data_IF_935605905229
#
_entry.id   IF_935605905229
#
_cell.length_a   1.000
_cell.length_b   1.000
_cell.length_c   1.000
_cell.angle_alpha   90.00
_cell.angle_beta   90.00
_cell.angle_gamma   90.00
#
_symmetry.space_group_name_H-M   'P 1'
#
loop_
_entity.id
_entity.type
_entity.pdbx_description
1 polymer ?
#
# COMPACT_ATOMS: atom_id res chain seq x y z
N UNK A 1 -14.59 67.35 38.08
CA UNK A 1 -15.08 65.72 38.51
C UNK A 1 -13.73 65.13 37.87
N UNK A 2 -13.14 64.23 38.95
CA UNK A 2 -12.22 63.70 38.66
C UNK A 2 -12.82 61.96 37.78
N UNK A 3 -11.96 62.01 37.09
CA UNK A 3 -11.96 60.43 36.35
C UNK A 3 -10.58 59.92 36.23
N UNK A 4 -10.33 58.85 37.21
CA UNK A 4 -9.30 58.09 37.43
C UNK A 4 -9.10 56.48 36.49
N UNK A 5 -8.07 56.52 35.46
CA UNK A 5 -8.17 55.78 34.82
C UNK A 5 -6.60 54.94 34.96
N UNK A 6 -7.03 53.41 35.61
CA UNK A 6 -5.80 52.83 35.99
C UNK A 6 -5.98 51.61 34.74
N UNK A 7 -4.79 52.07 33.95
CA UNK A 7 -4.21 51.12 33.45
C UNK A 7 -3.77 49.76 33.81
N UNK A 8 -4.19 48.57 33.33
CA UNK A 8 -3.37 47.09 34.08
C UNK A 8 -2.81 46.78 33.15
N UNK A 9 -1.28 46.74 33.25
CA UNK A 9 -0.03 46.13 32.42
C UNK A 9 -0.20 44.93 32.46
N UNK A 10 -0.79 43.56 31.40
CA UNK A 10 -0.91 42.66 31.31
C UNK A 10 0.12 41.64 30.97
N UNK A 11 1.34 41.54 31.68
CA UNK A 11 2.52 40.73 31.48
C UNK A 11 2.29 39.51 30.62
N UNK A 12 2.39 39.31 29.62
CA UNK A 12 2.81 38.30 28.69
C UNK A 12 3.61 37.57 28.97
N UNK A 13 3.60 36.30 29.89
CA UNK A 13 4.84 35.48 29.29
C UNK A 13 5.48 34.65 28.52
N UNK A 14 5.88 35.12 27.82
CA UNK A 14 6.34 34.68 26.58
C UNK A 14 6.64 32.98 26.75
N UNK A 15 5.85 31.78 25.85
CA UNK A 15 6.43 30.89 26.26
C UNK A 15 8.05 30.57 25.26
N UNK A 16 8.74 29.90 25.39
CA UNK A 16 10.00 29.10 25.18
C UNK A 16 9.65 27.93 24.74
N UNK A 17 9.24 28.05 23.41
CA UNK A 17 9.25 26.81 22.30
C UNK A 17 9.84 26.59 21.72
N UNK A 18 11.14 25.26 22.45
CA UNK A 18 12.39 24.70 21.99
C UNK A 18 12.11 24.27 20.47
N UNK A 19 12.28 24.88 19.41
CA UNK A 19 12.53 24.48 18.05
C UNK A 19 13.50 23.06 17.79
N UNK A 20 12.31 21.87 17.57
CA UNK A 20 13.43 20.68 17.15
C UNK A 20 13.93 20.59 16.03
N UNK A 21 15.30 20.01 16.06
CA UNK A 21 16.24 20.07 14.90
C UNK A 21 15.30 19.95 13.50
N UNK A 22 15.58 20.45 12.18
CA UNK A 22 14.54 20.49 11.39
C UNK A 22 15.81 19.41 10.37
N UNK A 23 15.27 17.90 10.34
CA UNK A 23 15.72 17.02 9.62
C UNK A 23 15.69 17.63 7.72
N UNK A 24 16.34 18.53 7.49
CA UNK A 24 16.69 18.16 5.56
C UNK A 24 16.39 16.77 5.39
N UNK A 25 15.23 16.42 4.21
CA UNK A 25 14.92 15.39 3.78
C UNK A 25 15.14 16.14 2.19
N UNK A 26 16.49 15.28 1.60
CA UNK A 26 16.92 15.63 0.69
C UNK A 26 15.52 15.46 -0.89
N UNK A 27 14.83 15.01 -0.49
CA UNK A 27 13.75 14.33 -1.98
C UNK A 27 12.44 15.98 -1.32
N UNK A 28 12.28 16.40 -0.09
CA UNK A 28 11.53 17.55 0.28
C UNK A 28 11.17 18.47 -1.10
N UNK A 29 12.56 18.89 -1.94
CA UNK A 29 12.07 19.80 -3.09
C UNK A 29 11.61 19.53 -4.60
N UNK A 30 11.64 17.68 -4.26
CA UNK A 30 11.31 17.02 -5.66
C UNK A 30 9.46 17.24 -6.03
N UNK A 31 9.51 17.34 -7.31
CA UNK A 31 7.87 17.37 -7.48
C UNK A 31 7.62 16.11 -7.54
N UNK A 32 6.11 16.05 -6.19
CA UNK A 32 5.51 14.37 -6.39
C UNK A 32 5.09 13.87 -7.37
N UNK A 33 5.70 12.13 -7.76
CA UNK A 33 5.39 11.66 -8.72
C UNK A 33 4.23 10.66 -8.05
N UNK A 34 3.26 10.03 -8.49
CA UNK A 34 2.34 9.23 -8.17
C UNK A 34 1.91 8.69 -9.28
N UNK A 35 1.58 7.44 -9.28
CA UNK A 35 0.67 6.54 -10.88
C UNK A 35 0.15 5.58 -10.13
N UNK A 36 -1.50 5.55 -10.20
CA UNK A 36 -2.27 4.11 -9.59
C UNK A 36 -2.93 3.59 -10.99
N UNK A 37 -3.12 2.31 -10.71
CA UNK A 37 -4.45 1.70 -11.30
C UNK A 37 -4.67 0.59 -10.47
N UNK A 38 -5.66 -0.28 -11.47
CA UNK A 38 -6.13 -1.53 -10.16
C UNK A 38 -5.49 -2.82 -10.98
N UNK A 39 -4.25 -3.10 -9.98
CA UNK A 39 -3.50 -4.21 -10.72
C UNK A 39 -4.62 -6.04 -10.89
N UNK A 40 -5.13 -6.10 -9.76
CA UNK A 40 -5.60 -7.18 -9.36
C UNK A 40 -7.29 -6.90 -9.01
N UNK A 41 -7.94 -6.74 -10.03
CA UNK A 41 -9.38 -6.75 -9.80
C UNK A 41 -10.15 -7.74 -10.09
N UNK A 42 -10.98 -7.82 -8.94
CA UNK A 42 -12.00 -9.23 -8.40
C UNK A 42 -13.26 -8.55 -9.87
N UNK A 43 -14.04 -9.82 -9.43
CA UNK A 43 -15.63 -9.62 -10.55
C UNK A 43 -15.76 -11.18 -10.67
N UNK A 44 -16.89 -11.65 -11.76
CA UNK A 44 -17.44 -12.25 -12.04
C UNK A 44 -16.91 -13.65 -12.83
N UNK A 45 -16.34 -12.55 -14.06
CA UNK A 45 -14.63 -13.44 -14.76
C UNK A 45 -13.72 -12.35 -14.85
N UNK A 46 -12.90 -13.21 -13.75
CA UNK A 46 -11.13 -12.59 -13.70
C UNK A 46 -10.19 -13.51 -14.41
N UNK A 47 -9.90 -13.53 -15.32
CA UNK A 47 -8.77 -14.07 -15.83
C UNK A 47 -8.71 -15.30 -15.96
N UNK A 48 -9.74 -16.46 -16.52
CA UNK A 48 -10.36 -17.83 -16.28
C UNK A 48 -10.85 -18.07 -15.05
N UNK A 49 -10.77 -17.30 -13.68
CA UNK A 49 -11.58 -17.36 -12.61
C UNK A 49 -12.98 -16.90 -12.59
N UNK A 50 -13.92 -17.26 -11.94
CA UNK A 50 -15.25 -16.96 -11.26
C UNK A 50 -15.55 -16.88 -10.12
N UNK A 51 -16.17 -15.21 -10.32
CA UNK A 51 -16.54 -14.71 -8.49
C UNK A 51 -15.12 -14.24 -7.62
N UNK A 52 -14.37 -13.89 -8.38
CA UNK A 52 -12.99 -14.57 -7.48
C UNK A 52 -12.51 -12.68 -6.93
N UNK A 53 -12.33 -12.39 -5.64
CA UNK A 53 -12.34 -11.80 -5.10
C UNK A 53 -10.69 -11.57 -4.38
N UNK A 54 -9.89 -10.18 -4.73
CA UNK A 54 -8.29 -10.15 -4.34
C UNK A 54 -8.25 -9.82 -2.61
N UNK A 55 -7.67 -10.44 -1.82
CA UNK A 55 -7.37 -9.30 -0.16
C UNK A 55 -5.66 -10.06 -0.45
N UNK A 56 -5.39 -9.33 1.08
CA UNK A 56 -3.90 -9.79 1.84
C UNK A 56 -2.79 -9.38 0.73
N UNK A 57 -2.53 -8.24 0.31
CA UNK A 57 -1.00 -8.05 -0.38
C UNK A 57 0.16 -8.36 -0.16
N UNK A 58 1.22 -9.00 -0.86
CA UNK A 58 2.23 -9.09 -0.54
C UNK A 58 3.31 -8.48 -2.13
N UNK A 59 4.15 -7.78 -1.90
CA UNK A 59 5.25 -7.25 -3.00
C UNK A 59 6.82 -7.31 -2.75
N UNK A 60 6.90 -7.56 -3.77
CA UNK A 60 9.23 -7.41 -3.58
C UNK A 60 9.47 -7.09 -4.88
N UNK A 61 10.22 -6.88 -5.12
CA UNK A 61 11.12 -7.00 -5.90
C UNK A 61 12.27 -7.61 -5.75
N UNK A 62 12.80 -8.56 -6.78
CA UNK A 62 13.84 -9.84 -6.93
C UNK A 62 14.99 -9.26 -7.45
N UNK A 63 16.10 -9.81 -7.16
CA UNK A 63 17.24 -9.71 -7.14
C UNK A 63 17.73 -9.17 -8.73
N UNK A 64 17.35 -9.27 -9.67
CA UNK A 64 16.63 -9.31 -10.98
C UNK A 64 15.94 -7.99 -11.46
N UNK A 65 15.52 -7.63 -10.68
CA UNK A 65 14.99 -6.05 -11.12
C UNK A 65 13.18 -6.58 -11.57
N UNK A 66 13.15 -7.41 -11.43
CA UNK A 66 11.54 -7.95 -11.75
C UNK A 66 10.43 -8.47 -10.19
N UNK A 67 9.17 -6.82 -10.85
CA UNK A 67 8.51 -7.26 -9.50
C UNK A 67 7.47 -8.52 -9.42
N UNK A 68 7.21 -8.56 -8.11
CA UNK A 68 6.29 -9.95 -8.05
C UNK A 68 5.21 -9.48 -7.27
N UNK A 69 3.83 -9.43 -7.52
CA UNK A 69 2.75 -8.47 -6.64
C UNK A 69 2.13 -9.76 -6.06
N UNK A 70 1.60 -10.14 -5.10
CA UNK A 70 1.21 -11.32 -4.30
C UNK A 70 -0.53 -11.06 -4.01
N UNK A 71 -1.30 -11.90 -4.09
CA UNK A 71 -2.74 -12.22 -3.50
C UNK A 71 -3.16 -12.88 -3.21
N UNK A 72 -4.26 -12.62 -1.94
CA UNK A 72 -4.86 -14.57 -1.58
C UNK A 72 -6.51 -13.83 -2.87
N UNK A 73 -6.60 -15.12 -3.89
CA UNK A 73 -7.50 -15.08 -4.53
C UNK A 73 -8.43 -16.11 -3.86
N UNK A 74 -9.54 -15.53 -3.43
CA UNK A 74 -10.88 -15.61 -2.78
C UNK A 74 -12.06 -16.50 -3.76
N UNK A 75 -11.85 -17.72 -3.83
CA UNK A 75 -12.52 -18.29 -4.92
C UNK A 75 -14.41 -17.64 -4.98
N UNK A 76 -14.87 -17.74 -3.34
CA UNK A 76 -16.63 -17.88 -3.47
C UNK A 76 -16.93 -16.35 -2.83
N UNK A 77 -16.01 -15.77 -2.27
CA UNK A 77 -16.81 -14.79 -1.55
C UNK A 77 -15.40 -13.94 -0.99
N UNK A 78 -15.57 -12.65 -0.44
CA UNK A 78 -14.67 -11.83 0.44
C UNK A 78 -14.32 -12.70 1.56
N UNK A 79 -14.71 -13.50 2.74
CA UNK A 79 -14.49 -14.00 3.50
C UNK A 79 -13.14 -14.71 3.71
N UNK A 80 -12.49 -14.91 5.01
CA UNK A 80 -10.96 -15.33 5.52
C UNK A 80 -10.98 -17.24 5.13
N UNK A 81 -12.12 -17.62 4.70
CA UNK A 81 -12.33 -19.08 4.49
C UNK A 81 -12.81 -19.49 3.11
N UNK A 82 -12.47 -21.13 3.17
CA UNK A 82 -12.76 -21.72 2.06
C UNK A 82 -11.83 -21.80 1.05
N UNK A 83 -12.00 -22.22 -0.08
CA UNK A 83 -11.16 -21.98 -1.03
C UNK A 83 -10.66 -20.46 -1.67
N UNK A 84 -9.06 -20.27 -0.79
CA UNK A 84 -8.54 -19.49 -1.30
C UNK A 84 -7.08 -19.92 -1.61
N UNK A 85 -6.34 -19.32 -2.42
CA UNK A 85 -5.17 -19.74 -3.49
C UNK A 85 -4.27 -18.14 -3.10
N UNK A 86 -3.13 -18.74 -2.82
CA UNK A 86 -1.88 -17.54 -3.59
C UNK A 86 -1.89 -17.36 -4.67
N UNK A 87 -2.37 -16.40 -5.41
CA UNK A 87 -2.07 -15.80 -6.51
C UNK A 87 -0.86 -14.46 -6.78
N UNK A 88 -0.41 -14.67 -8.00
CA UNK A 88 0.46 -13.41 -8.26
C UNK A 88 0.75 -12.90 -9.76
N UNK A 89 1.49 -11.72 -10.00
CA UNK A 89 0.96 -11.04 -11.36
C UNK A 89 2.80 -10.68 -11.04
N UNK A 90 3.40 -10.85 -12.35
CA UNK A 90 5.11 -10.54 -12.46
C UNK A 90 4.92 -9.64 -13.24
N UNK A 91 5.86 -8.67 -12.74
CA UNK A 91 6.48 -7.16 -13.43
C UNK A 91 7.30 -6.62 -13.82
N UNK A 92 7.66 -5.84 -14.84
CA UNK A 92 8.77 -5.18 -15.43
C UNK A 92 8.47 -4.39 -16.04
N UNK A 93 9.78 -3.22 -16.01
CA UNK A 93 9.53 -2.04 -16.62
C UNK A 93 9.73 -1.28 -14.99
N UNK A 94 9.85 -1.84 -14.17
CA UNK A 94 9.35 -1.00 -12.16
C UNK A 94 7.91 -1.06 -12.21
N UNK A 95 6.70 -1.87 -13.11
CA UNK A 95 5.35 -1.88 -13.06
C UNK A 95 4.82 -0.94 -12.87
N UNK A 96 5.00 0.44 -13.97
CA UNK A 96 4.81 1.73 -14.68
C UNK A 96 3.73 1.52 -14.98
N UNK A 97 2.85 1.04 -15.89
CA UNK A 97 1.59 1.00 -16.19
C UNK A 97 0.96 -0.81 -16.56
N UNK A 98 -0.05 -0.74 -16.64
CA UNK A 98 -0.83 -2.14 -16.22
C UNK A 98 -0.40 -2.93 -17.33
N UNK A 99 0.09 -2.82 -18.87
CA UNK A 99 0.73 -3.54 -19.79
C UNK A 99 2.02 -3.97 -19.47
N UNK A 100 2.76 -3.23 -17.97
CA UNK A 100 4.00 -4.13 -17.82
C UNK A 100 3.76 -5.04 -16.78
N UNK A 101 2.40 -5.76 -17.12
CA UNK A 101 2.53 -7.02 -15.59
C UNK A 101 1.35 -7.97 -16.57
N UNK A 102 2.35 -8.95 -15.86
CA UNK A 102 1.81 -10.71 -16.53
C UNK A 102 0.23 -10.40 -16.16
N UNK A 103 -0.39 -11.95 -16.99
CA UNK A 103 -1.68 -12.34 -17.08
C UNK A 103 -2.00 -12.94 -15.24
N UNK A 104 -2.30 -13.46 -14.40
CA UNK A 104 -2.54 -13.46 -13.22
C UNK A 104 -2.31 -14.92 -13.12
N UNK A 105 -1.55 -15.75 -12.23
CA UNK A 105 -0.57 -16.63 -12.04
C UNK A 105 -1.01 -16.94 -10.65
N UNK A 106 -0.73 -18.50 -10.75
CA UNK A 106 -0.89 -19.18 -9.14
C UNK A 106 0.28 -19.43 -8.77
N UNK A 107 0.35 -19.16 -7.37
CA UNK A 107 1.72 -19.62 -6.58
C UNK A 107 1.27 -21.21 -6.00
N UNK A 108 0.29 -21.03 -5.23
CA UNK A 108 0.12 -22.05 -4.21
C UNK A 108 -1.74 -22.27 -4.23
N UNK A 109 -1.85 -23.41 -4.38
CA UNK A 109 -3.06 -24.22 -3.72
C UNK A 109 -2.93 -25.42 -2.95
N UNK A 110 -4.53 -25.41 -2.60
CA UNK A 110 -4.60 -26.81 -1.82
C UNK A 110 -5.84 -26.89 -2.25
N UNK A 111 -6.56 -27.92 -3.02
CA UNK A 111 -7.94 -28.39 -3.20
C UNK A 111 -9.13 -26.66 -3.06
N UNK A 112 -9.88 -27.08 -2.07
CA UNK A 112 -10.77 -26.16 -1.60
C UNK A 112 -10.26 -25.48 0.01
N UNK A 113 -9.25 -25.97 0.61
CA UNK A 113 -8.97 -25.33 1.73
C UNK A 113 -8.33 -23.84 1.51
N UNK A 114 -7.73 -23.14 2.59
CA UNK A 114 -7.37 -21.69 2.43
C UNK A 114 -6.10 -22.22 2.99
N UNK A 115 -5.49 -20.89 1.73
CA UNK A 115 -3.71 -20.61 1.63
C UNK A 115 -3.85 -19.18 1.44
N UNK A 116 -2.91 -18.62 2.34
CA UNK A 116 -3.42 -17.28 2.09
C UNK A 116 -2.13 -16.30 2.48
N UNK A 117 -2.50 -15.54 3.31
CA UNK A 117 -0.93 -14.46 4.44
C UNK A 117 0.22 -14.30 3.27
N UNK A 118 0.60 -13.93 2.03
CA UNK A 118 1.64 -14.05 1.06
C UNK A 118 2.46 -13.14 2.06
N UNK A 119 3.73 -13.74 2.47
CA UNK A 119 4.55 -12.96 3.09
C UNK A 119 6.28 -13.37 2.68
N UNK A 120 6.39 -12.85 1.12
CA UNK A 120 7.29 -12.81 0.45
C UNK A 120 8.90 -11.92 1.07
N UNK A 121 9.75 -12.84 0.50
CA UNK A 121 11.28 -11.76 1.26
C UNK A 121 12.21 -12.68 -0.05
N UNK A 122 13.05 -11.81 -0.81
CA UNK A 122 13.88 -11.98 -1.32
C UNK A 122 15.31 -12.23 -0.43
N UNK A 123 15.73 -13.33 -0.95
CA UNK A 123 17.25 -13.42 -0.56
C UNK A 123 18.29 -12.72 -0.94
N UNK A 124 19.48 -12.18 0.25
CA UNK A 124 20.64 -11.45 -0.60
C UNK A 124 21.63 -11.97 -0.62
#
# INVERSE_FOLDING_TARGET
MIACVFAAKVHFLASFASALPTVTDPVSGDNPTSTSFMLFKGGDHVEGLNGVTFRIPGVIRTNAGTLLAFKEGRAKSNKDYDNINVMYKRGVNNGQTAGDWSTLMQAASIGDDTIGNPTPVVDR
#
